data_IF_155794705455
#
_entry.id   IF_155794705455
#
_cell.length_a   1.000
_cell.length_b   1.000
_cell.length_c   1.000
_cell.angle_alpha   90.00
_cell.angle_beta   90.00
_cell.angle_gamma   90.00
#
_symmetry.space_group_name_H-M   'P 1'
#
loop_
_entity.id
_entity.type
_entity.pdbx_description
1 polymer ?
#
# COMPACT_ATOMS: atom_id res chain seq x y z
N UNK A 1 38.92 7.57 15.47
CA UNK A 1 38.99 8.09 14.16
C UNK A 1 39.12 7.23 13.86
N UNK A 2 37.41 6.81 12.83
CA UNK A 2 37.68 5.70 11.64
C UNK A 2 36.44 6.15 10.58
N UNK A 3 37.61 6.94 9.61
CA UNK A 3 37.05 7.47 8.51
C UNK A 3 35.83 6.21 7.91
N UNK A 4 34.81 6.67 7.82
CA UNK A 4 33.64 5.68 6.87
C UNK A 4 34.18 6.30 5.37
N UNK A 5 34.54 6.56 4.67
CA UNK A 5 35.03 6.24 3.48
C UNK A 5 33.48 6.77 2.99
N UNK A 6 33.35 8.00 2.88
CA UNK A 6 32.25 8.59 1.63
C UNK A 6 32.16 8.59 0.65
N UNK A 7 32.11 7.75 -0.19
CA UNK A 7 32.24 7.30 -1.64
C UNK A 7 31.59 8.64 -2.18
N UNK A 8 32.04 9.53 -3.25
CA UNK A 8 32.06 10.72 -3.54
C UNK A 8 31.31 10.31 -4.94
N UNK A 9 29.83 10.56 -4.92
CA UNK A 9 29.01 10.86 -5.92
C UNK A 9 28.20 9.17 -6.19
N UNK A 10 27.92 8.69 -5.22
CA UNK A 10 27.05 7.65 -5.35
C UNK A 10 25.39 7.91 -4.16
N UNK A 11 24.40 7.53 -4.28
CA UNK A 11 23.50 7.47 -3.59
C UNK A 11 23.57 6.97 -2.05
N UNK A 12 23.59 7.96 -1.24
CA UNK A 12 23.88 7.21 0.18
C UNK A 12 22.91 7.03 0.97
N UNK A 13 22.87 5.16 0.37
CA UNK A 13 21.79 4.17 0.97
C UNK A 13 22.02 3.76 2.76
N UNK A 14 23.42 3.92 3.04
CA UNK A 14 23.43 3.74 4.53
C UNK A 14 22.81 5.11 5.16
N UNK A 15 22.50 6.10 4.62
CA UNK A 15 21.73 7.22 5.26
C UNK A 15 20.14 7.06 5.28
N UNK A 16 19.57 6.57 3.92
CA UNK A 16 18.77 5.77 3.79
C UNK A 16 17.75 4.69 4.91
N UNK A 17 18.68 4.27 5.01
CA UNK A 17 18.83 2.54 5.90
C UNK A 17 18.61 3.30 6.99
N UNK A 18 19.50 3.77 7.63
CA UNK A 18 19.59 4.76 9.05
C UNK A 18 18.47 5.54 9.60
N UNK A 19 17.74 6.58 8.41
CA UNK A 19 16.34 6.68 8.75
C UNK A 19 15.09 5.75 8.96
N UNK A 20 15.18 4.75 8.40
CA UNK A 20 14.36 3.66 8.38
C UNK A 20 14.65 2.47 9.75
N UNK A 21 15.93 2.63 10.11
CA UNK A 21 16.25 1.88 11.54
C UNK A 21 15.56 2.19 12.43
N UNK A 22 14.42 2.81 12.54
CA UNK A 22 13.94 2.99 14.03
C UNK A 22 12.21 2.75 13.84
N UNK A 23 11.89 2.38 14.93
CA UNK A 23 10.66 1.57 14.93
C UNK A 23 9.16 2.51 14.66
N UNK A 24 9.62 3.85 15.33
CA UNK A 24 8.66 4.66 14.76
C UNK A 24 8.46 5.63 13.42
N UNK A 25 9.71 5.51 12.98
CA UNK A 25 9.63 6.34 12.02
C UNK A 25 9.26 4.99 10.77
N UNK A 26 9.73 3.76 11.30
CA UNK A 26 9.15 2.55 10.10
C UNK A 26 7.57 2.70 10.37
N UNK A 27 6.77 2.89 11.41
CA UNK A 27 5.94 3.06 12.20
C UNK A 27 4.70 4.24 11.11
N UNK A 28 5.38 4.87 11.33
CA UNK A 28 4.97 5.98 10.54
C UNK A 28 4.54 5.98 8.73
N UNK A 29 5.91 5.72 8.35
CA UNK A 29 5.55 5.06 6.72
C UNK A 29 4.83 4.44 6.27
N UNK A 30 4.90 3.29 7.42
CA UNK A 30 3.49 1.81 7.32
C UNK A 30 2.51 2.25 7.21
N UNK A 31 1.98 3.95 8.19
CA UNK A 31 0.88 4.15 7.96
C UNK A 31 0.13 4.97 6.99
N UNK A 32 1.35 5.84 6.85
CA UNK A 32 1.02 6.80 5.34
C UNK A 32 0.72 6.02 4.32
N UNK A 33 1.02 4.75 3.79
CA UNK A 33 0.62 4.15 3.08
C UNK A 33 -0.61 3.99 2.97
N UNK A 34 -1.66 4.42 3.66
CA UNK A 34 -2.86 4.54 3.43
C UNK A 34 -3.56 5.85 2.27
N UNK A 35 -2.45 6.34 1.94
CA UNK A 35 -2.29 7.70 0.56
C UNK A 35 -2.82 8.68 1.06
N UNK A 36 -3.44 8.48 2.72
CA UNK A 36 -4.19 10.25 3.05
C UNK A 36 -2.89 11.16 3.87
N UNK A 37 -3.10 12.36 3.61
CA UNK A 37 -2.29 13.07 4.38
C UNK A 37 -2.60 12.82 5.89
N UNK A 38 -1.77 12.84 7.05
CA UNK A 38 -2.06 12.71 8.57
C UNK A 38 -1.44 13.97 9.31
N UNK A 39 -1.85 14.46 10.21
CA UNK A 39 -1.48 15.02 11.33
C UNK A 39 -0.12 14.42 12.37
N UNK A 40 0.69 14.89 13.03
CA UNK A 40 1.92 14.44 13.79
C UNK A 40 1.27 14.13 15.16
N UNK A 41 0.19 14.59 15.05
CA UNK A 41 -0.90 14.25 16.49
C UNK A 41 -1.51 12.60 16.37
N UNK A 42 -2.04 12.49 15.17
CA UNK A 42 -3.10 11.24 14.92
C UNK A 42 -1.51 9.91 14.22
N UNK A 43 -0.48 10.24 13.91
CA UNK A 43 0.63 9.64 13.63
C UNK A 43 1.30 9.17 15.22
N UNK A 44 1.53 10.26 16.23
CA UNK A 44 1.94 9.82 17.60
C UNK A 44 1.09 9.12 17.99
N UNK A 45 -0.32 9.33 18.40
CA UNK A 45 -1.23 8.35 18.44
C UNK A 45 -0.93 7.16 17.96
N UNK A 46 -1.07 7.04 16.80
CA UNK A 46 -0.62 5.99 16.28
C UNK A 46 0.32 4.78 16.66
N UNK A 47 1.73 5.54 16.94
CA UNK A 47 3.04 4.95 17.58
C UNK A 47 3.21 4.72 18.60
N UNK A 48 1.97 5.57 19.34
CA UNK A 48 2.11 5.44 20.77
C UNK A 48 3.16 6.34 21.51
N UNK A 49 3.77 7.45 20.80
CA UNK A 49 4.89 8.50 21.46
C UNK A 49 4.02 9.64 21.49
N UNK A 50 5.00 10.34 22.48
CA UNK A 50 4.78 11.55 22.66
C UNK A 50 4.45 12.70 21.39
N UNK A 51 4.38 13.75 21.43
CA UNK A 51 3.54 14.44 20.26
C UNK A 51 4.91 15.25 19.52
N UNK A 52 6.19 15.36 20.96
CA UNK A 52 7.30 15.97 20.49
C UNK A 52 8.33 14.92 20.02
N UNK A 53 8.48 13.78 20.51
CA UNK A 53 8.95 12.82 19.58
C UNK A 53 8.51 12.27 18.45
N UNK A 54 7.20 12.33 18.06
CA UNK A 54 7.02 12.39 16.92
C UNK A 54 7.28 13.31 15.91
N UNK A 55 7.64 14.40 16.31
CA UNK A 55 7.48 15.89 15.62
C UNK A 55 9.01 15.88 15.17
N UNK A 56 9.80 15.43 15.96
CA UNK A 56 11.21 15.16 15.79
C UNK A 56 11.63 14.10 14.64
N UNK A 57 11.03 12.88 14.59
CA UNK A 57 10.69 11.93 13.51
C UNK A 57 10.06 12.50 12.25
N UNK A 58 8.85 13.16 12.25
CA UNK A 58 8.69 13.75 11.29
C UNK A 58 9.72 14.48 10.49
N UNK A 59 10.06 15.75 11.14
CA UNK A 59 11.16 16.74 10.98
C UNK A 59 12.63 15.68 10.22
N UNK A 60 12.90 14.36 11.10
CA UNK A 60 13.82 14.14 10.11
C UNK A 60 13.16 13.02 8.85
N UNK A 61 12.05 12.77 8.34
CA UNK A 61 11.69 12.32 7.41
C UNK A 61 11.62 13.18 5.85
N UNK A 62 10.90 14.19 6.70
CA UNK A 62 10.52 15.60 5.95
C UNK A 62 12.07 16.21 5.02
N UNK A 63 13.28 16.58 5.89
CA UNK A 63 14.14 16.38 5.87
C UNK A 63 15.48 16.31 5.06
N UNK A 64 14.65 14.22 5.15
CA UNK A 64 15.22 13.82 4.12
C UNK A 64 14.38 13.48 2.79
N UNK A 65 13.44 13.91 2.54
CA UNK A 65 12.70 14.00 0.95
C UNK A 65 11.93 12.29 1.25
N UNK A 66 11.56 11.72 2.58
CA UNK A 66 10.92 10.45 2.37
C UNK A 66 9.47 11.08 2.38
N UNK A 67 8.92 12.09 3.48
CA UNK A 67 7.80 12.79 3.26
C UNK A 67 7.62 13.99 2.78
N UNK A 68 6.69 14.34 2.55
CA UNK A 68 6.10 15.62 2.07
C UNK A 68 5.60 16.47 3.28
N UNK A 69 5.41 17.55 3.48
CA UNK A 69 4.48 18.20 4.45
C UNK A 69 3.54 19.66 3.66
N UNK A 70 2.48 19.72 3.75
CA UNK A 70 1.43 20.77 3.54
C UNK A 70 0.90 21.26 5.17
N UNK A 71 0.84 22.50 4.87
CA UNK A 71 0.18 23.48 5.29
C UNK A 71 -1.43 23.83 5.48
N UNK A 72 -2.47 23.29 5.87
CA UNK A 72 -3.78 23.63 5.68
C UNK A 72 -4.26 23.87 6.84
N UNK A 73 -4.78 25.81 6.90
CA UNK A 73 -4.69 26.97 7.95
C UNK A 73 -3.66 25.91 8.81
N UNK A 74 -4.23 26.23 10.74
CA UNK A 74 -3.78 25.60 11.38
C UNK A 74 -2.51 24.52 11.70
N UNK A 75 -2.97 23.62 10.76
CA UNK A 75 -2.63 21.92 10.52
C UNK A 75 -1.53 21.66 9.77
N UNK A 76 -0.49 21.28 10.29
CA UNK A 76 0.31 20.21 9.27
C UNK A 76 0.19 19.19 9.17
N UNK A 77 -0.25 18.76 8.06
CA UNK A 77 -0.25 17.56 7.28
C UNK A 77 1.16 17.27 6.67
N UNK A 78 1.47 15.70 6.56
CA UNK A 78 2.44 15.34 6.13
C UNK A 78 2.10 13.77 5.53
N UNK A 79 2.40 12.96 4.54
CA UNK A 79 2.36 12.47 3.31
C UNK A 79 3.14 11.65 2.95
N UNK A 80 3.65 10.34 2.70
CA UNK A 80 4.60 10.29 1.60
C UNK A 80 4.85 10.97 0.31
N UNK A 81 5.95 11.07 0.05
CA UNK A 81 6.75 11.91 -0.62
C UNK A 81 5.87 12.25 -2.37
N UNK A 82 6.24 10.68 -2.85
CA UNK A 82 6.33 10.35 -4.40
C UNK A 82 5.13 8.78 -3.98
N UNK A 83 5.30 8.55 -5.46
CA UNK A 83 4.77 6.85 -5.71
C UNK A 83 5.43 5.76 -5.24
N UNK A 84 6.52 6.72 -6.14
CA UNK A 84 8.06 5.57 -5.44
C UNK A 84 8.73 5.24 -4.18
N UNK A 85 8.36 6.49 -3.53
CA UNK A 85 8.56 6.52 -1.85
C UNK A 85 7.63 5.00 -1.35
N UNK A 86 5.90 5.30 -1.56
CA UNK A 86 5.57 4.14 -1.80
C UNK A 86 6.10 2.69 -1.88
N UNK A 87 6.50 2.31 -3.13
CA UNK A 87 6.72 1.16 -3.42
C UNK A 87 8.09 0.60 -2.61
N UNK A 88 9.10 1.94 -2.29
CA UNK A 88 9.65 1.74 -1.82
C UNK A 88 9.82 0.95 -0.15
N UNK A 89 8.60 1.98 0.08
CA UNK A 89 8.63 0.96 1.66
C UNK A 89 7.44 0.21 1.81
N UNK A 90 6.69 -0.65 0.64
CA UNK A 90 5.99 -1.21 0.57
C UNK A 90 7.05 -2.41 0.45
N UNK A 91 8.05 -2.48 -0.68
CA UNK A 91 9.00 -3.80 -1.18
C UNK A 91 9.83 -3.95 0.54
N UNK A 92 10.46 -3.11 1.29
CA UNK A 92 10.72 -3.03 1.95
C UNK A 92 10.55 -4.12 3.51
N UNK A 93 8.77 -3.60 3.43
CA UNK A 93 7.90 -4.32 4.31
C UNK A 93 7.30 -5.78 4.00
N UNK A 94 7.91 -5.92 2.80
CA UNK A 94 7.41 -7.40 2.07
C UNK A 94 8.62 -8.49 2.53
N UNK A 95 9.85 -8.16 2.52
CA UNK A 95 11.15 -8.53 2.67
C UNK A 95 11.80 -8.45 4.48
N UNK A 96 10.86 -7.12 5.00
CA UNK A 96 10.75 -7.56 6.71
C UNK A 96 10.18 -9.08 7.28
N UNK A 97 11.13 -9.71 8.57
CA UNK A 97 10.26 -10.56 9.04
C UNK A 97 9.12 -10.30 9.93
N UNK A 98 8.41 -11.38 9.73
CA UNK A 98 6.58 -10.99 11.01
C UNK A 98 7.57 -10.90 12.26
N UNK A 99 7.14 -9.99 12.27
CA UNK A 99 7.11 -9.32 14.08
C UNK A 99 6.59 -10.66 15.20
N UNK A 100 7.52 -11.61 15.47
CA UNK A 100 7.03 -12.37 16.57
C UNK A 100 6.14 -12.71 17.67
N UNK A 101 5.84 -11.22 17.77
CA UNK A 101 5.03 -11.16 18.82
C UNK A 101 3.25 -11.26 18.82
N UNK A 102 2.91 -11.95 19.43
CA UNK A 102 1.60 -12.72 19.64
C UNK A 102 0.86 -11.25 19.99
N UNK A 103 -0.23 -10.89 19.07
CA UNK A 103 -1.10 -9.77 19.44
C UNK A 103 -1.92 -10.23 20.73
N UNK A 104 -1.58 -9.13 21.90
CA UNK A 104 -1.89 -9.16 23.47
C UNK A 104 -3.07 -9.24 23.65
N UNK A 105 -4.24 -9.29 22.72
CA UNK A 105 -6.23 -8.92 22.65
C UNK A 105 -6.46 -9.06 21.72
N UNK A 106 -7.60 -9.66 21.51
CA UNK A 106 -8.90 -9.85 20.75
C UNK A 106 -8.83 -9.12 19.79
N UNK A 107 -9.06 -7.26 20.03
CA UNK A 107 -8.99 -6.36 19.08
C UNK A 107 -8.14 -6.28 18.18
N UNK A 108 -6.32 -6.70 19.13
CA UNK A 108 -5.62 -7.06 17.73
C UNK A 108 -5.30 -8.03 16.85
N UNK A 109 -5.99 -9.09 17.43
CA UNK A 109 -5.87 -10.40 16.63
C UNK A 109 -7.17 -9.80 15.38
N UNK A 110 -8.50 -9.06 15.77
CA UNK A 110 -9.22 -8.89 14.85
C UNK A 110 -8.79 -7.85 13.94
N UNK A 111 -7.65 -6.81 13.91
CA UNK A 111 -7.60 -6.11 13.35
C UNK A 111 -6.42 -6.60 12.04
N UNK A 112 -5.64 -7.72 12.84
CA UNK A 112 -4.49 -8.12 12.03
C UNK A 112 -5.38 -8.63 11.03
N UNK A 113 -6.33 -9.74 11.46
CA UNK A 113 -6.75 -10.17 10.71
C UNK A 113 -7.71 -9.69 9.29
N UNK A 114 -8.39 -8.35 9.63
CA UNK A 114 -8.74 -7.40 8.79
C UNK A 114 -7.57 -6.83 7.67
N UNK A 115 -6.58 -6.75 7.83
CA UNK A 115 -5.92 -6.60 7.16
C UNK A 115 -5.14 -7.41 6.26
N UNK A 116 -5.43 -8.29 7.29
CA UNK A 116 -4.83 -10.04 6.05
C UNK A 116 -5.90 -10.33 4.63
N UNK A 117 -7.38 -10.14 5.46
CA UNK A 117 -8.28 -10.59 4.17
C UNK A 117 -8.71 -9.43 3.37
N UNK A 118 -8.23 -8.08 3.63
CA UNK A 118 -8.27 -7.12 2.18
C UNK A 118 -8.01 -5.61 3.09
N UNK A 119 -7.05 -5.27 2.18
CA UNK A 119 -6.52 -3.49 2.92
C UNK A 119 -6.25 -3.08 1.55
N UNK A 120 -5.99 -1.82 1.65
CA UNK A 120 -5.36 -0.77 0.39
C UNK A 120 -3.31 -1.07 0.96
N UNK A 121 -2.54 -1.39 -0.15
CA UNK A 121 -1.80 -1.47 0.03
C UNK A 121 -1.06 0.21 -0.06
N UNK A 122 -1.18 0.88 -0.70
CA UNK A 122 -1.13 2.57 -1.02
C UNK A 122 -2.81 2.47 -1.56
N UNK A 123 -2.59 2.73 -2.82
CA UNK A 123 -3.71 2.81 -4.01
C UNK A 123 -3.99 1.61 -4.54
N UNK A 124 -4.20 0.42 -4.10
CA UNK A 124 -4.21 -0.30 -5.05
C UNK A 124 -4.65 -1.61 -3.51
N UNK A 125 -5.56 -2.87 -4.07
CA UNK A 125 -6.02 -3.78 -3.19
C UNK A 125 -4.75 -4.35 -2.97
N UNK A 126 -5.04 -5.34 -1.50
CA UNK A 126 -4.04 -5.98 -0.86
C UNK A 126 -4.74 -6.89 0.08
N UNK A 127 -4.22 -8.24 0.36
CA UNK A 127 -4.43 -8.74 1.17
C UNK A 127 -4.68 -10.24 0.28
N UNK A 128 -5.04 -10.96 1.28
CA UNK A 128 -6.04 -12.58 0.44
C UNK A 128 -7.36 -12.19 -0.66
N UNK A 129 -7.87 -10.94 -0.42
CA UNK A 129 -8.80 -10.33 -1.74
C UNK A 129 -8.10 -9.73 -3.09
N UNK A 130 -6.71 -8.75 -2.45
CA UNK A 130 -5.77 -8.33 -3.89
C UNK A 130 -5.60 -9.28 -4.41
N UNK A 131 -4.69 -10.46 -3.90
CA UNK A 131 -3.78 -11.68 -4.23
C UNK A 131 -5.24 -12.51 -4.90
N UNK A 132 -6.53 -12.75 -4.55
CA UNK A 132 -7.50 -13.71 -5.05
C UNK A 132 -7.96 -12.73 -6.62
N UNK A 133 -7.97 -11.87 -6.38
CA UNK A 133 -8.69 -10.88 -7.44
C UNK A 133 -7.35 -10.94 -8.72
N UNK A 134 -5.78 -10.64 -8.68
CA UNK A 134 -4.45 -10.78 -9.31
C UNK A 134 -4.69 -12.40 -9.92
N UNK A 135 -5.01 -13.34 -9.34
CA UNK A 135 -4.96 -14.73 -9.59
C UNK A 135 -6.33 -14.94 -10.54
N UNK A 136 -7.36 -14.53 -10.42
CA UNK A 136 -8.69 -15.06 -11.33
C UNK A 136 -8.23 -13.94 -12.35
N UNK A 137 -7.81 -12.60 -12.45
CA UNK A 137 -7.70 -12.21 -13.94
C UNK A 137 -6.22 -12.92 -14.73
N UNK A 138 -5.62 -13.43 -13.94
CA UNK A 138 -4.14 -14.32 -14.54
C UNK A 138 -4.63 -15.71 -15.09
N UNK A 139 -5.53 -16.16 -14.17
CA UNK A 139 -6.37 -17.60 -14.70
C UNK A 139 -6.97 -17.66 -15.86
N UNK A 140 -7.67 -16.05 -16.24
CA UNK A 140 -8.60 -15.72 -17.26
C UNK A 140 -7.90 -14.95 -18.07
N UNK A 141 -6.75 -15.00 -18.54
CA UNK A 141 -5.73 -14.35 -19.41
C UNK A 141 -5.79 -13.08 -19.58
N UNK A 142 -6.24 -12.55 -19.00
CA UNK A 142 -6.41 -10.74 -18.41
C UNK A 142 -4.89 -9.88 -17.85
N UNK A 143 -3.92 -11.10 -17.14
CA UNK A 143 -2.68 -10.68 -16.99
C UNK A 143 -1.77 -11.78 -17.52
N UNK A 144 -0.49 -11.36 -18.22
CA UNK A 144 0.51 -12.40 -18.25
C UNK A 144 1.86 -12.01 -17.37
N UNK A 145 2.83 -12.79 -17.32
CA UNK A 145 3.31 -13.19 -16.40
C UNK A 145 4.74 -13.66 -17.49
N UNK A 146 4.87 -13.74 -18.57
CA UNK A 146 5.74 -14.55 -19.02
C UNK A 146 6.86 -13.30 -19.46
N UNK A 147 7.10 -11.96 -19.55
CA UNK A 147 8.32 -10.97 -19.60
C UNK A 147 7.87 -10.22 -18.05
N UNK A 148 7.53 -10.51 -17.53
CA UNK A 148 6.76 -9.48 -16.11
C UNK A 148 5.55 -9.33 -16.04
N UNK A 149 4.83 -8.90 -15.55
CA UNK A 149 3.35 -8.32 -15.19
C UNK A 149 2.90 -7.43 -16.40
N UNK A 150 1.97 -8.07 -17.23
CA UNK A 150 1.72 -7.44 -18.38
C UNK A 150 -0.08 -7.59 -18.49
N UNK A 151 -0.28 -6.24 -18.91
CA UNK A 151 -2.32 -6.03 -19.01
C UNK A 151 -2.45 -6.75 -20.40
N UNK A 152 -2.93 -8.01 -20.69
CA UNK A 152 -3.27 -8.26 -22.09
C UNK A 152 -4.89 -7.33 -22.87
N UNK A 153 -5.09 -7.68 -23.94
CA UNK A 153 -6.22 -6.82 -24.56
C UNK A 153 -7.64 -8.01 -24.04
N UNK A 154 -7.48 -8.49 -23.47
CA UNK A 154 -8.49 -8.96 -22.27
C UNK A 154 -9.08 -8.07 -21.23
N UNK A 155 -8.06 -8.20 -20.29
CA UNK A 155 -7.73 -7.70 -19.39
C UNK A 155 -8.24 -5.90 -19.69
N UNK A 156 -7.76 -5.36 -20.86
CA UNK A 156 -8.08 -4.39 -21.27
C UNK A 156 -9.50 -3.67 -20.92
N UNK A 157 -10.02 -4.69 -21.84
CA UNK A 157 -11.76 -5.00 -22.79
C UNK A 157 -12.26 -4.73 -21.16
N UNK A 158 -11.76 -6.02 -20.60
CA UNK A 158 -12.65 -5.89 -19.33
C UNK A 158 -12.46 -4.85 -18.15
N UNK A 159 -11.65 -3.98 -18.31
CA UNK A 159 -11.69 -2.33 -17.66
C UNK A 159 -12.44 -1.60 -18.34
N UNK A 160 -12.39 -1.52 -19.92
CA UNK A 160 -13.48 -0.77 -20.22
C UNK A 160 -15.21 -1.05 -20.06
N UNK A 161 -15.39 -2.10 -20.07
CA UNK A 161 -16.35 -3.08 -19.62
C UNK A 161 -17.02 -2.19 -18.32
N UNK A 162 -16.11 -2.17 -17.24
CA UNK A 162 -16.17 -1.36 -16.00
C UNK A 162 -16.39 0.17 -16.04
N UNK A 163 -16.18 0.79 -17.19
CA UNK A 163 -15.76 1.87 -17.06
C UNK A 163 -14.67 2.57 -16.80
N UNK A 164 -13.77 1.63 -16.89
CA UNK A 164 -12.49 1.72 -15.85
C UNK A 164 -11.54 2.72 -17.24
N UNK A 165 -11.54 3.82 -17.31
CA UNK A 165 -9.94 4.45 -18.12
C UNK A 165 -8.72 4.39 -17.81
N UNK A 166 -7.87 3.78 -18.74
CA UNK A 166 -6.30 3.92 -18.02
C UNK A 166 -6.25 5.06 -18.46
N UNK A 167 -5.18 6.03 -17.16
CA UNK A 167 -4.85 7.30 -18.05
C UNK A 167 -3.70 6.78 -19.26
N UNK A 168 -3.42 7.89 -20.12
CA UNK A 168 -2.09 8.23 -20.87
C UNK A 168 -1.05 7.95 -20.30
N UNK A 169 0.07 7.73 -21.03
CA UNK A 169 1.16 7.21 -20.94
C UNK A 169 1.51 7.72 -20.03
N UNK A 170 1.97 7.76 -18.56
CA UNK A 170 2.13 7.79 -17.20
C UNK A 170 3.87 7.65 -16.91
N UNK A 171 4.61 8.08 -16.34
CA UNK A 171 5.67 7.46 -15.33
C UNK A 171 5.26 6.36 -14.45
N UNK A 172 4.43 6.60 -14.27
CA UNK A 172 3.98 5.45 -13.31
C UNK A 172 3.59 4.09 -14.54
N UNK A 173 4.31 2.73 -14.31
CA UNK A 173 3.62 1.52 -15.01
C UNK A 173 2.27 1.36 -15.26
N UNK A 174 1.60 0.93 -16.33
CA UNK A 174 0.39 0.65 -16.17
C UNK A 174 -0.37 -0.73 -15.55
N UNK A 175 0.35 -1.47 -15.32
CA UNK A 175 0.78 -2.84 -14.31
C UNK A 175 2.12 -2.57 -13.45
N UNK A 176 2.27 -3.37 -12.48
CA UNK A 176 3.41 -4.07 -11.78
C UNK A 176 3.07 -5.02 -10.76
N UNK A 177 3.85 -6.04 -10.40
CA UNK A 177 3.90 -6.66 -9.42
C UNK A 177 4.10 -6.17 -8.18
N UNK A 178 3.01 -6.44 -6.92
CA UNK A 178 3.71 -5.82 -5.91
C UNK A 178 3.44 -7.17 -4.95
N UNK A 179 4.29 -7.45 -4.04
CA UNK A 179 4.66 -8.50 -2.88
C UNK A 179 3.54 -8.21 -1.65
N UNK A 180 2.82 -9.21 -1.67
CA UNK A 180 2.15 -8.88 -0.45
C UNK A 180 2.42 -9.35 0.87
N UNK A 181 3.32 -8.52 1.90
CA UNK A 181 3.19 -8.88 2.97
C UNK A 181 2.94 -10.67 3.76
N UNK A 182 1.75 -10.21 3.92
CA UNK A 182 0.37 -11.21 4.44
C UNK A 182 0.44 -12.35 3.75
N UNK A 183 0.40 -12.35 2.60
CA UNK A 183 -0.16 -13.78 1.27
C UNK A 183 1.12 -14.23 1.13
N UNK A 184 2.59 -13.02 1.01
CA UNK A 184 3.62 -13.64 0.36
C UNK A 184 3.43 -13.92 -0.90
N UNK A 185 2.46 -13.36 -1.96
CA UNK A 185 2.11 -13.94 -2.59
C UNK A 185 1.76 -12.38 -4.01
N UNK A 186 2.33 -12.45 -5.00
CA UNK A 186 2.31 -11.23 -6.15
C UNK A 186 0.67 -10.50 -6.10
N UNK A 187 0.13 -9.81 -5.92
CA UNK A 187 -1.12 -8.40 -6.44
C UNK A 187 -1.02 -7.23 -7.24
N UNK A 188 -2.45 -7.34 -8.00
CA UNK A 188 -2.12 -6.05 -8.92
C UNK A 188 -1.59 -4.41 -8.29
N UNK A 189 -0.70 -4.04 -8.76
CA UNK A 189 -0.42 -2.30 -8.57
C UNK A 189 -0.27 -1.83 -10.25
N UNK A 190 0.48 -0.72 -10.36
CA UNK A 190 0.55 0.08 -10.79
C UNK A 190 -0.85 1.05 -11.54
N UNK A 191 -0.91 1.96 -12.25
CA UNK A 191 -1.97 2.25 -12.72
C UNK A 191 -3.71 2.04 -12.97
N UNK A 192 -3.01 0.15 -13.82
CA UNK A 192 -4.23 -0.55 -13.37
C UNK A 192 -5.06 -0.32 -11.99
N UNK A 193 -4.08 -1.25 -11.17
CA UNK A 193 -3.96 -1.72 -9.31
C UNK A 193 -5.00 -0.63 -8.83
N UNK A 194 -4.16 0.63 -8.93
CA UNK A 194 -5.06 1.74 -8.90
C UNK A 194 -6.19 2.38 -9.71
N UNK A 195 -6.71 1.89 -10.41
CA UNK A 195 -8.05 2.62 -11.41
C UNK A 195 -8.75 1.45 -10.57
N UNK A 196 -8.99 0.36 -10.56
CA UNK A 196 -9.46 -1.12 -10.17
C UNK A 196 -10.22 -0.92 -8.66
N UNK A 197 -8.85 -0.39 -7.62
CA UNK A 197 -8.87 -0.08 -6.65
C UNK A 197 -10.51 1.42 -6.14
N UNK A 198 -9.92 2.17 -7.22
CA UNK A 198 -10.70 3.33 -6.97
C UNK A 198 -12.09 3.15 -7.26
N UNK A 199 -12.48 2.41 -8.23
CA UNK A 199 -13.72 1.79 -8.78
C UNK A 199 -14.25 0.93 -7.54
N UNK A 200 -13.92 0.29 -6.89
CA UNK A 200 -14.23 -0.61 -5.93
C UNK A 200 -14.63 0.06 -4.95
N UNK A 201 -14.20 1.31 -4.55
CA UNK A 201 -14.65 1.77 -3.87
C UNK A 201 -15.68 3.05 -4.58
N UNK A 202 -15.95 3.76 -5.58
CA UNK A 202 -16.94 4.17 -6.07
C UNK A 202 -17.90 3.37 -6.40
N UNK A 203 -18.04 2.00 -6.71
CA UNK A 203 -19.16 1.23 -7.49
C UNK A 203 -19.70 0.41 -5.99
N UNK A 204 -18.88 0.83 -4.47
CA UNK A 204 -19.47 0.80 -3.16
C UNK A 204 -19.15 -1.25 -2.71
N UNK A 205 -17.69 -2.26 -3.98
CA UNK A 205 -17.77 -3.27 -3.75
C UNK A 205 -16.59 -3.16 -2.19
N UNK A 206 -16.17 -2.17 -2.07
CA UNK A 206 -15.42 -2.82 -0.54
C UNK A 206 -15.95 -1.23 0.22
N UNK A 207 -15.26 -1.49 1.67
CA UNK A 207 -16.00 0.04 2.31
C UNK A 207 -14.15 0.05 3.28
N UNK A 208 -13.93 0.78 3.76
CA UNK A 208 -13.11 1.28 4.90
C UNK A 208 -14.16 0.60 6.56
N UNK A 209 -12.70 0.36 6.70
CA UNK A 209 -12.95 -0.13 8.29
C UNK A 209 -12.09 0.80 9.58
N UNK A 210 -12.92 1.69 9.81
CA UNK A 210 -12.20 2.63 11.02
C UNK A 210 -11.42 3.55 10.08
N UNK A 211 -10.79 4.39 10.14
CA UNK A 211 -9.39 4.33 10.23
C UNK A 211 -8.23 4.27 9.55
N UNK A 212 -7.99 3.10 9.50
CA UNK A 212 -6.95 1.98 9.27
C UNK A 212 -6.77 1.85 7.67
N UNK A 213 -5.80 1.19 6.81
CA UNK A 213 -5.99 0.69 5.56
C UNK A 213 -7.28 -0.83 4.96
N UNK A 214 -7.61 -1.24 6.45
CA UNK A 214 -8.32 -2.48 5.80
C UNK A 214 -9.27 -2.28 5.61
N UNK A 215 -10.04 -2.96 4.44
CA UNK A 215 -11.49 -2.94 3.98
C UNK A 215 -12.32 -4.11 4.19
N UNK A 216 -13.62 -3.96 3.70
CA UNK A 216 -13.94 -5.00 3.84
C UNK A 216 -15.08 -5.34 2.78
N UNK A 217 -15.18 -6.22 2.51
CA UNK A 217 -15.40 -7.02 0.63
C UNK A 217 -17.37 -6.40 1.23
N UNK A 218 -18.03 -5.89 0.48
CA UNK A 218 -19.60 -5.90 0.97
C UNK A 218 -19.82 -7.03 -0.13
N UNK A 219 -21.14 -7.05 -0.21
CA UNK A 219 -22.09 -7.98 -0.32
C UNK A 219 -22.12 -7.85 -2.02
N UNK A 220 -22.44 -6.38 -2.08
CA UNK A 220 -22.40 -5.92 -3.57
C UNK A 220 -21.10 -6.09 -4.22
N UNK A 221 -19.93 -6.07 -3.77
CA UNK A 221 -18.66 -5.81 -4.13
C UNK A 221 -18.55 -7.85 -4.36
N UNK A 222 -18.82 -8.85 -2.80
CA UNK A 222 -19.18 -10.25 -3.58
C UNK A 222 -19.61 -10.48 -4.59
N UNK A 223 -20.93 -10.14 -5.06
CA UNK A 223 -21.89 -10.36 -6.29
C UNK A 223 -20.99 -9.87 -7.51
N UNK A 224 -20.25 -8.97 -7.83
CA UNK A 224 -19.85 -8.50 -8.62
C UNK A 224 -18.37 -8.65 -8.99
N UNK A 225 -17.73 -9.11 -7.99
CA UNK A 225 -16.65 -9.73 -8.00
C UNK A 225 -16.90 -11.65 -8.96
N UNK A 226 -17.38 -12.23 -8.08
CA UNK A 226 -17.86 -13.74 -8.52
C UNK A 226 -18.77 -13.77 -10.09
N UNK A 227 -19.51 -12.94 -10.36
CA UNK A 227 -19.95 -12.50 -11.74
C UNK A 227 -19.13 -12.22 -12.67
N UNK A 228 -17.88 -11.57 -12.62
CA UNK A 228 -16.93 -10.91 -13.26
C UNK A 228 -15.60 -11.80 -13.28
N UNK A 229 -15.48 -12.20 -12.26
CA UNK A 229 -14.14 -13.20 -12.03
C UNK A 229 -13.77 -14.68 -11.55
N UNK A 230 -15.10 -14.81 -10.99
CA UNK A 230 -15.54 -16.60 -10.16
C UNK A 230 -15.41 -16.37 -9.16
N UNK A 231 -15.60 -17.24 -8.71
CA UNK A 231 -15.95 -17.38 -6.97
C UNK A 231 -14.81 -17.20 -6.07
N UNK A 232 -13.53 -18.03 -6.92
CA UNK A 232 -12.15 -17.60 -6.43
C UNK A 232 -11.66 -16.02 -6.37
N UNK A 233 -12.52 -15.16 -6.66
CA UNK A 233 -12.18 -14.14 -6.46
C UNK A 233 -12.44 -13.29 -5.03
N UNK A 234 -13.14 -14.01 -4.53
CA UNK A 234 -14.02 -13.67 -3.12
C UNK A 234 -14.04 -14.56 -1.81
N UNK A 235 -12.87 -15.49 -2.15
CA UNK A 235 -12.50 -16.52 -1.15
C UNK A 235 -11.58 -16.08 -0.17
N UNK A 236 -11.80 -15.84 0.67
CA UNK A 236 -11.08 -15.09 1.64
C UNK A 236 -10.83 -15.27 3.46
#
# INVERSE_FOLDING_TARGET
MNSHDTHPGGPDLAALAALLADGTRAGFCLALLDGRAWTAIELARHAGVAASTATGHLNRLVGSGLLTQERQGRHRYVRLADPDTAELIEKLASMAPRRADPPRSLPAVNRSRALARARTCYDHLAGALGVAITEAMTDRGMLDWEQGLALTGDGTAWLAELGIALPPATRRPPVRSCLDWTERRPHLAGAVGAALCRHAFDASWITRIGTSRAVALTDAGKHALTDRLGPAAVET
#
